data_IF_793305215011
#
_entry.id   IF_793305215011
#
_cell.length_a   1.000
_cell.length_b   1.000
_cell.length_c   1.000
_cell.angle_alpha   90.00
_cell.angle_beta   90.00
_cell.angle_gamma   90.00
#
_symmetry.space_group_name_H-M   'P 1'
#
loop_
_entity.id
_entity.type
_entity.pdbx_description
1 polymer ?
#
# COMPACT_ATOMS: atom_id res chain seq x y z
N UNK A 1 -9.55 -29.26 -17.18
CA UNK A 1 -9.84 -28.69 -15.94
C UNK A 1 -10.90 -28.75 -15.56
N UNK A 2 -11.69 -28.40 -16.00
CA UNK A 2 -13.84 -28.23 -15.46
C UNK A 2 -14.09 -30.20 -15.23
N UNK A 3 -13.58 -31.26 -16.43
CA UNK A 3 -13.45 -32.65 -15.81
C UNK A 3 -12.80 -32.57 -14.87
N UNK A 4 -11.77 -32.55 -14.34
CA UNK A 4 -10.99 -32.67 -13.02
C UNK A 4 -11.67 -32.02 -11.59
N UNK A 5 -12.48 -30.97 -11.92
CA UNK A 5 -12.90 -30.44 -10.85
C UNK A 5 -14.53 -30.75 -10.40
N UNK A 6 -15.23 -31.59 -12.06
CA UNK A 6 -16.18 -32.28 -11.14
C UNK A 6 -16.30 -33.33 -10.81
N UNK A 7 -14.91 -34.15 -10.86
CA UNK A 7 -14.86 -35.65 -10.14
C UNK A 7 -14.67 -35.32 -8.59
N UNK A 8 -14.57 -34.16 -8.10
CA UNK A 8 -14.71 -33.51 -6.84
C UNK A 8 -15.73 -32.83 -6.38
N UNK A 9 -16.95 -32.84 -7.18
CA UNK A 9 -17.67 -32.30 -6.67
C UNK A 9 -17.97 -30.78 -7.16
N UNK A 10 -16.80 -29.72 -7.70
CA UNK A 10 -16.73 -28.29 -7.97
C UNK A 10 -16.82 -28.08 -9.54
N UNK A 11 -17.63 -26.91 -9.58
CA UNK A 11 -17.87 -25.93 -10.89
C UNK A 11 -17.39 -24.95 -10.88
N UNK A 12 -16.61 -24.44 -12.14
CA UNK A 12 -16.51 -23.23 -12.67
C UNK A 12 -17.61 -22.41 -12.77
N UNK A 13 -17.37 -21.28 -12.07
CA UNK A 13 -18.42 -20.21 -12.60
C UNK A 13 -18.23 -19.26 -13.51
N UNK A 14 -18.99 -19.44 -14.50
CA UNK A 14 -19.11 -18.71 -15.84
C UNK A 14 -19.03 -17.46 -15.71
N UNK A 15 -19.31 -16.44 -14.83
CA UNK A 15 -19.38 -15.24 -14.65
C UNK A 15 -17.79 -14.68 -14.50
N UNK A 16 -17.46 -15.51 -13.44
CA UNK A 16 -15.84 -15.09 -13.49
C UNK A 16 -14.51 -15.91 -14.02
N UNK A 17 -15.00 -16.75 -15.00
CA UNK A 17 -14.24 -17.00 -15.96
C UNK A 17 -13.91 -16.68 -17.18
N UNK A 18 -13.10 -16.20 -17.55
CA UNK A 18 -12.64 -15.72 -18.99
C UNK A 18 -11.60 -15.84 -19.24
N UNK A 19 -10.92 -15.74 -20.72
CA UNK A 19 -9.70 -15.91 -21.14
C UNK A 19 -9.79 -14.77 -21.87
N UNK A 20 -8.94 -14.17 -21.50
CA UNK A 20 -8.31 -12.49 -21.90
C UNK A 20 -7.19 -12.29 -23.05
N UNK A 21 -6.43 -11.59 -23.36
CA UNK A 21 -5.45 -11.50 -24.26
C UNK A 21 -4.62 -10.72 -23.15
N UNK A 22 -3.19 -11.26 -22.91
CA UNK A 22 -2.07 -10.71 -22.09
C UNK A 22 -2.13 -9.13 -22.30
N UNK A 23 -2.34 -8.31 -23.68
CA UNK A 23 -2.16 -7.31 -23.97
C UNK A 23 -3.86 -6.55 -22.92
N UNK A 24 -4.96 -6.82 -22.75
CA UNK A 24 -5.53 -6.34 -22.47
C UNK A 24 -5.79 -6.66 -21.05
N UNK A 25 -5.04 -7.82 -20.40
CA UNK A 25 -4.57 -8.02 -18.97
C UNK A 25 -5.84 -8.48 -18.37
N UNK A 26 -5.68 -9.06 -16.73
CA UNK A 26 -6.43 -9.25 -16.11
C UNK A 26 -6.40 -8.98 -14.21
N UNK A 27 -7.18 -9.07 -13.90
CA UNK A 27 -7.24 -8.56 -12.57
C UNK A 27 -6.66 -10.30 -11.16
N UNK A 28 -5.66 -10.44 -10.57
CA UNK A 28 -5.61 -11.36 -9.44
C UNK A 28 -4.92 -10.87 -8.09
N UNK A 29 -5.46 -11.44 -7.50
CA UNK A 29 -4.85 -11.01 -6.45
C UNK A 29 -4.64 -9.41 -5.82
N UNK A 30 -5.78 -8.23 -6.31
CA UNK A 30 -5.66 -7.62 -6.35
C UNK A 30 -4.69 -6.93 -7.10
N UNK A 31 -3.95 -7.54 -7.72
CA UNK A 31 -3.20 -6.87 -9.01
C UNK A 31 -3.45 -6.67 -10.62
N UNK A 32 -3.32 -6.27 -11.40
CA UNK A 32 -3.46 -5.73 -12.41
C UNK A 32 -2.32 -6.43 -13.48
N UNK A 33 -2.71 -7.49 -14.15
CA UNK A 33 -1.10 -8.06 -15.17
C UNK A 33 -1.83 -7.96 -16.06
N UNK A 34 -0.77 -6.75 -17.22
CA UNK A 34 -1.21 -6.58 -18.28
C UNK A 34 -0.07 -6.73 -19.34
N UNK A 35 0.09 -6.62 -20.11
CA UNK A 35 1.57 -6.47 -21.45
C UNK A 35 0.81 -5.07 -22.28
N UNK A 36 1.93 -4.09 -21.85
CA UNK A 36 1.93 -2.66 -22.97
C UNK A 36 2.63 -2.65 -24.06
N UNK A 37 2.69 -2.57 -25.13
CA UNK A 37 3.38 -2.57 -25.88
C UNK A 37 5.07 -3.24 -26.04
N UNK A 38 4.93 -4.77 -25.41
CA UNK A 38 5.94 -5.96 -25.50
C UNK A 38 5.95 -5.93 -23.95
N UNK A 39 5.98 -4.72 -23.06
CA UNK A 39 6.74 -4.95 -21.99
C UNK A 39 5.54 -5.48 -20.34
N UNK A 40 5.63 -6.45 -19.71
CA UNK A 40 4.73 -6.89 -19.05
C UNK A 40 4.84 -5.70 -17.46
N UNK A 41 3.69 -5.30 -17.47
CA UNK A 41 3.48 -4.51 -16.26
C UNK A 41 2.74 -4.89 -15.26
N UNK A 42 2.98 -5.44 -14.13
CA UNK A 42 2.22 -5.61 -13.09
C UNK A 42 1.90 -4.37 -12.07
N UNK A 43 0.36 -3.75 -11.65
CA UNK A 43 -0.09 -2.80 -11.68
C UNK A 43 -0.75 -3.05 -9.87
N UNK A 44 -0.82 -2.62 -8.83
CA UNK A 44 -1.89 -2.50 -8.03
C UNK A 44 -3.10 -2.26 -8.91
N UNK A 45 -4.28 -3.40 -8.84
CA UNK A 45 -5.52 -2.53 -9.51
C UNK A 45 -6.40 -1.98 -9.19
N UNK A 46 -7.45 -1.24 -10.34
CA UNK A 46 -7.92 0.14 -10.42
C UNK A 46 -8.78 -0.54 -9.09
N UNK A 47 -10.04 -1.35 -9.09
CA UNK A 47 -10.74 -1.37 -8.10
C UNK A 47 -10.09 -1.91 -6.89
N UNK A 48 -9.06 -2.60 -6.42
CA UNK A 48 -8.53 -2.73 -5.49
C UNK A 48 -7.63 -1.46 -4.53
N UNK A 49 -7.30 -0.24 -5.43
CA UNK A 49 -6.96 0.55 -5.17
C UNK A 49 -7.79 1.77 -4.80
N UNK A 50 -9.47 1.85 -5.34
CA UNK A 50 -10.56 2.46 -5.26
C UNK A 50 -11.46 1.74 -3.82
N UNK A 51 -11.41 0.50 -3.82
CA UNK A 51 -11.87 0.14 -3.03
C UNK A 51 -11.15 0.77 -1.34
N UNK A 52 -9.81 0.61 -1.51
CA UNK A 52 -8.94 1.15 -0.68
C UNK A 52 -8.92 2.77 0.03
N UNK A 53 -9.27 3.46 -1.00
CA UNK A 53 -9.59 5.11 -0.94
C UNK A 53 -10.37 5.13 -0.31
N UNK A 54 -11.45 4.08 -0.71
CA UNK A 54 -12.94 4.45 -0.09
C UNK A 54 -13.53 3.84 1.03
N UNK A 55 -12.44 2.85 1.98
CA UNK A 55 -12.34 2.57 3.05
C UNK A 55 -11.48 3.62 3.94
N UNK A 56 -11.10 4.35 3.52
CA UNK A 56 -9.94 4.92 4.28
C UNK A 56 -10.68 6.40 4.27
N UNK A 57 -11.71 6.76 3.53
CA UNK A 57 -12.77 8.21 3.05
C UNK A 57 -13.18 7.74 4.49
N UNK A 58 -14.27 6.76 4.25
CA UNK A 58 -14.69 6.06 5.12
C UNK A 58 -14.76 6.55 6.55
N UNK A 59 -13.51 5.85 6.55
CA UNK A 59 -12.79 5.85 8.38
C UNK A 59 -12.63 7.19 8.58
N UNK A 60 -12.08 8.13 7.88
CA UNK A 60 -11.88 9.35 8.38
C UNK A 60 -13.08 10.01 8.21
N UNK A 61 -14.04 9.92 7.92
CA UNK A 61 -15.50 10.53 7.66
C UNK A 61 -16.36 10.14 8.99
N UNK A 62 -16.16 9.03 9.53
CA UNK A 62 -16.52 8.31 10.87
C UNK A 62 -16.39 8.91 12.13
N UNK A 63 -14.45 9.07 11.69
CA UNK A 63 -13.77 9.85 13.03
C UNK A 63 -13.50 11.05 12.77
N UNK A 64 -14.84 11.93 12.73
CA UNK A 64 -15.25 13.31 12.23
C UNK A 64 -14.62 14.30 13.64
N UNK A 65 -14.51 13.77 14.89
CA UNK A 65 -14.29 14.74 15.74
C UNK A 65 -12.93 14.20 16.81
N UNK A 66 -12.74 13.25 16.42
CA UNK A 66 -11.12 12.44 16.87
C UNK A 66 -10.15 13.51 17.02
N UNK A 67 -9.53 12.80 17.86
CA UNK A 67 -8.03 13.91 17.86
C UNK A 67 -7.16 13.69 16.67
N UNK A 68 -6.15 14.08 16.29
CA UNK A 68 -5.16 14.26 15.25
C UNK A 68 -3.94 12.99 15.56
N UNK A 69 -3.95 12.50 16.56
CA UNK A 69 -2.93 11.53 16.76
C UNK A 69 -3.67 10.57 16.91
N UNK A 70 -4.73 10.08 17.03
CA UNK A 70 -5.42 8.62 17.51
C UNK A 70 -5.84 8.56 15.92
N UNK A 71 -6.11 9.62 15.42
CA UNK A 71 -6.65 9.31 13.57
C UNK A 71 -5.47 8.93 12.95
N UNK A 72 -3.90 9.38 12.94
CA UNK A 72 -2.83 9.04 13.03
C UNK A 72 -2.30 7.65 13.37
N UNK A 73 -2.78 7.21 14.47
CA UNK A 73 -2.59 5.53 14.90
C UNK A 73 -3.32 4.64 13.91
N UNK A 74 -4.50 5.29 13.97
CA UNK A 74 -5.51 4.42 13.22
C UNK A 74 -5.30 4.58 11.84
N UNK A 75 -4.49 5.41 10.98
CA UNK A 75 -4.27 5.19 9.69
C UNK A 75 -2.61 4.40 9.38
N UNK A 76 -2.18 4.53 10.23
CA UNK A 76 -0.99 4.33 9.73
C UNK A 76 -0.45 2.51 9.27
N UNK A 77 -0.80 2.08 10.44
CA UNK A 77 -0.75 0.56 9.98
C UNK A 77 -1.65 0.47 8.67
N UNK A 78 -2.67 0.68 8.62
CA UNK A 78 -3.60 0.43 7.16
C UNK A 78 -2.50 0.91 5.88
N UNK A 79 -2.05 2.30 6.34
CA UNK A 79 -1.18 2.47 5.09
C UNK A 79 0.00 1.94 4.89
N UNK A 80 0.97 1.46 5.75
CA UNK A 80 2.16 0.35 6.27
C UNK A 80 1.72 -1.05 5.32
N UNK A 81 0.69 -1.58 6.22
CA UNK A 81 -0.31 -2.43 5.67
C UNK A 81 -0.28 -2.90 3.91
N UNK A 82 -0.91 -1.58 3.12
CA UNK A 82 -0.88 -1.88 1.97
C UNK A 82 -0.12 -1.48 1.40
N UNK A 83 0.53 -0.15 1.78
CA UNK A 83 1.80 0.10 0.59
C UNK A 83 2.69 -1.52 0.68
N UNK A 84 3.37 -1.89 2.22
CA UNK A 84 4.19 -3.23 2.11
C UNK A 84 3.70 -4.18 1.22
N UNK A 85 2.44 -4.54 0.74
CA UNK A 85 2.17 -5.45 0.57
C UNK A 85 2.27 -4.98 -1.19
N UNK A 86 1.87 -3.91 -1.88
CA UNK A 86 2.35 -3.34 -3.12
C UNK A 86 3.80 -2.85 -3.42
N UNK A 87 4.63 -3.00 -2.60
CA UNK A 87 5.79 -2.26 -2.88
C UNK A 87 6.86 -3.16 -3.89
N UNK A 88 6.36 -4.30 -3.69
CA UNK A 88 7.08 -5.43 -5.16
C UNK A 88 6.69 -5.44 -6.39
N UNK A 89 5.66 -4.75 -6.61
CA UNK A 89 4.65 -4.33 -8.34
C UNK A 89 5.52 -3.00 -8.57
N UNK A 90 5.12 -2.35 -9.60
CA UNK A 90 5.41 -1.01 -10.49
C UNK A 90 3.92 -0.49 -9.52
N UNK A 91 4.05 -0.19 -8.37
CA UNK A 91 3.29 1.08 -7.45
C UNK A 91 3.27 2.27 -7.21
N UNK A 92 4.38 2.67 -7.67
CA UNK A 92 5.10 4.16 -7.37
C UNK A 92 3.84 4.85 -8.16
N UNK A 93 3.40 5.44 -8.89
CA UNK A 93 2.59 5.97 -9.48
C UNK A 93 1.05 5.78 -8.47
N UNK A 94 0.76 4.42 -8.11
CA UNK A 94 -0.55 4.36 -7.47
C UNK A 94 -0.37 4.85 -6.35
N UNK A 95 0.56 4.86 -5.61
CA UNK A 95 1.06 5.23 -4.13
C UNK A 95 1.23 6.89 -4.49
N UNK A 96 1.57 7.43 -5.40
CA UNK A 96 1.27 9.08 -5.50
C UNK A 96 -0.03 9.44 -5.49
N UNK A 97 -0.55 8.77 -6.22
CA UNK A 97 -2.37 9.05 -6.47
C UNK A 97 -2.81 8.88 -4.82
N UNK A 98 -2.86 7.74 -4.50
CA UNK A 98 -3.55 7.71 -3.05
C UNK A 98 -2.65 8.75 -1.84
N UNK A 99 -1.46 8.97 -2.09
CA UNK A 99 -1.30 10.22 -1.22
C UNK A 99 -1.65 11.38 -1.15
N UNK A 100 -2.01 11.77 -2.84
CA UNK A 100 -2.77 12.54 -3.05
C UNK A 100 -3.72 12.59 -2.55
N UNK A 101 -4.75 11.47 -2.83
CA UNK A 101 -6.15 11.33 -2.34
C UNK A 101 -6.26 11.75 -0.93
N UNK A 102 -5.45 10.95 -0.19
CA UNK A 102 -5.34 11.11 1.40
C UNK A 102 -5.26 12.37 1.63
N UNK A 103 -4.40 13.02 1.16
CA UNK A 103 -4.56 14.77 1.46
C UNK A 103 -5.42 14.97 1.17
N UNK A 104 -6.00 15.31 0.34
CA UNK A 104 -7.31 15.70 -0.10
C UNK A 104 -8.66 15.38 0.81
N UNK A 105 -8.54 14.04 1.53
CA UNK A 105 -9.51 13.86 2.62
C UNK A 105 -9.25 14.34 3.53
N UNK A 106 -8.18 14.17 4.23
CA UNK A 106 -7.86 15.07 5.57
C UNK A 106 -7.63 16.52 5.49
N UNK A 107 -7.35 17.09 4.14
CA UNK A 107 -7.66 18.31 4.31
C UNK A 107 -9.03 19.08 4.59
N UNK A 108 -9.97 17.90 3.56
CA UNK A 108 -11.44 18.24 4.03
C UNK A 108 -11.81 17.71 5.41
N UNK A 109 -11.68 16.79 5.99
CA UNK A 109 -11.79 16.75 7.76
C UNK A 109 -11.27 17.38 8.54
N UNK A 110 -9.56 18.31 8.60
CA UNK A 110 -9.16 19.44 8.92
C UNK A 110 -9.87 20.74 9.16
N UNK A 111 -10.25 21.09 7.48
CA UNK A 111 -11.08 22.24 7.28
C UNK A 111 -12.36 22.20 8.34
N UNK A 112 -13.10 21.35 8.14
CA UNK A 112 -14.55 21.20 8.58
C UNK A 112 -14.08 20.86 10.15
N UNK A 113 -13.11 20.82 10.87
CA UNK A 113 -13.03 20.45 12.10
C UNK A 113 -12.84 21.68 12.81
N UNK A 114 -12.27 22.77 11.69
CA UNK A 114 -12.53 24.39 11.78
C UNK A 114 -12.46 25.27 11.57
N UNK A 115 -14.26 25.31 11.62
CA UNK A 115 -14.77 26.06 10.52
C UNK A 115 -14.49 27.95 10.28
N UNK A 116 -14.24 28.53 12.06
CA UNK A 116 -14.06 29.34 11.95
C UNK A 116 -12.11 29.57 12.14
N UNK A 117 -11.81 28.88 11.78
CA UNK A 117 -10.05 29.64 11.35
C UNK A 117 -9.71 29.51 10.05
N UNK A 118 -8.68 30.14 9.35
CA UNK A 118 -8.54 30.55 8.16
C UNK A 118 -7.75 29.06 7.76
N UNK A 119 -7.63 28.87 6.45
CA UNK A 119 -7.00 27.77 5.68
C UNK A 119 -5.55 27.82 5.98
N UNK A 120 -5.25 29.10 6.05
CA UNK A 120 -3.15 29.15 6.55
C UNK A 120 -3.12 28.82 7.96
N UNK A 121 -3.90 28.69 8.64
CA UNK A 121 -4.09 28.65 9.89
C UNK A 121 -3.79 26.69 9.87
N UNK A 122 -5.19 25.84 9.21
CA UNK A 122 -5.32 24.84 9.22
C UNK A 122 -4.36 24.03 8.77
N UNK A 123 -3.14 24.54 7.53
CA UNK A 123 -2.23 24.40 7.21
C UNK A 123 -0.99 24.43 8.20
N UNK A 124 -1.04 25.32 8.77
CA UNK A 124 0.09 25.21 9.77
C UNK A 124 0.10 24.51 11.10
N UNK A 125 -1.29 24.46 11.32
CA UNK A 125 -1.21 23.28 12.41
C UNK A 125 -1.36 21.94 12.27
N UNK A 126 -1.83 21.60 10.86
CA UNK A 126 -1.64 20.08 10.37
C UNK A 126 -0.91 19.90 10.07
N UNK A 127 -0.20 20.54 8.61
CA UNK A 127 0.23 20.12 7.51
C UNK A 127 1.51 21.07 7.73
N UNK A 128 2.03 21.73 8.60
CA UNK A 128 3.44 22.31 8.26
C UNK A 128 4.20 21.58 9.70
N UNK A 129 5.23 20.92 9.54
CA UNK A 129 5.86 20.00 10.79
C UNK A 129 6.95 21.52 10.89
N UNK A 130 7.42 20.88 12.50
CA UNK A 130 8.84 22.10 12.85
C UNK A 130 9.74 22.24 12.23
N UNK A 131 9.69 20.74 11.38
CA UNK A 131 10.76 21.33 10.59
C UNK A 131 10.83 21.81 8.86
N UNK A 132 9.45 22.60 9.03
CA UNK A 132 8.88 22.91 7.42
C UNK A 132 8.44 22.25 6.79
N UNK A 133 8.42 20.83 6.79
CA UNK A 133 8.29 20.17 5.63
C UNK A 133 6.83 19.69 5.77
N UNK A 134 5.96 19.69 4.27
CA UNK A 134 4.74 19.68 4.26
C UNK A 134 4.10 18.11 4.18
N UNK A 135 3.57 17.71 5.91
CA UNK A 135 3.32 16.55 6.16
C UNK A 135 2.01 16.52 7.18
N UNK A 136 1.30 15.44 7.17
CA UNK A 136 0.06 15.53 8.32
C UNK A 136 0.50 14.96 9.64
N UNK A 137 0.75 16.04 10.53
CA UNK A 137 1.36 15.33 11.96
C UNK A 137 -0.06 15.60 13.08
N UNK A 138 0.37 15.49 14.09
CA UNK A 138 -0.09 15.72 15.22
C UNK A 138 0.71 15.66 16.59
N UNK A 139 0.32 16.86 17.56
CA UNK A 139 1.30 16.85 18.73
C UNK A 139 0.49 16.54 20.16
N UNK A 140 1.60 15.69 21.06
CA UNK A 140 1.28 15.70 22.19
C UNK A 140 1.87 15.45 23.05
N UNK A 141 1.99 16.08 24.26
CA UNK A 141 2.58 15.83 25.48
C UNK A 141 2.23 14.45 26.18
N UNK A 142 3.52 13.51 26.27
CA UNK A 142 3.24 12.27 26.86
C UNK A 142 4.40 12.55 27.79
N UNK A 143 3.89 12.34 29.60
CA UNK A 143 4.95 12.57 30.12
C UNK A 143 6.06 13.55 30.07
N UNK A 144 5.39 14.59 30.24
CA UNK A 144 6.34 16.35 29.79
C UNK A 144 6.99 16.27 28.82
N UNK A 145 7.29 14.89 27.74
CA UNK A 145 7.61 15.17 26.81
C UNK A 145 6.90 15.37 25.21
N UNK A 146 7.01 16.24 24.72
CA UNK A 146 6.90 16.59 23.53
C UNK A 146 6.63 15.78 22.46
N UNK A 147 5.67 14.91 22.22
CA UNK A 147 5.55 13.67 21.27
C UNK A 147 5.09 14.04 19.79
N UNK A 148 5.47 14.03 18.74
CA UNK A 148 5.14 14.06 17.26
C UNK A 148 4.52 13.37 16.78
N UNK A 149 3.38 13.21 16.20
CA UNK A 149 2.74 11.67 15.27
C UNK A 149 2.64 12.33 14.16
N UNK A 150 3.31 11.44 12.97
CA UNK A 150 3.66 11.95 12.18
C UNK A 150 2.43 10.47 11.04
N UNK A 151 1.82 10.98 9.99
CA UNK A 151 1.34 10.22 9.19
C UNK A 151 2.29 9.65 8.28
N UNK A 152 2.47 8.48 8.07
CA UNK A 152 3.11 7.49 6.80
C UNK A 152 3.00 8.00 5.26
N UNK A 153 4.06 8.68 4.75
CA UNK A 153 4.20 9.05 2.94
C UNK A 153 3.78 7.91 2.55
N UNK A 154 2.90 7.06 1.86
CA UNK A 154 3.34 6.06 1.27
C UNK A 154 3.61 6.48 0.05
N UNK A 155 3.41 7.63 -0.41
CA UNK A 155 4.64 8.10 -1.80
C UNK A 155 6.05 7.66 -1.41
N UNK A 156 6.85 7.54 -0.21
CA UNK A 156 7.97 7.73 -0.30
C UNK A 156 8.37 5.95 0.24
N UNK A 157 7.55 5.46 0.32
CA UNK A 157 7.42 3.82 0.19
C UNK A 157 8.43 3.18 -0.95
N UNK A 158 9.86 2.39 -0.66
CA UNK A 158 10.39 2.22 -1.98
C UNK A 158 10.14 0.90 -2.57
N UNK A 159 10.29 0.92 -3.59
CA UNK A 159 10.04 -0.21 -4.45
C UNK A 159 10.77 -1.25 -4.30
N UNK A 160 10.71 -2.62 -4.07
CA UNK A 160 11.68 -3.53 -3.90
C UNK A 160 11.77 -4.48 -4.97
N UNK A 161 12.45 -4.86 -5.84
CA UNK A 161 12.17 -5.93 -6.69
C UNK A 161 12.74 -7.51 -6.26
N UNK A 162 12.00 -7.98 -6.41
CA UNK A 162 12.30 -9.53 -5.82
C UNK A 162 13.03 -10.05 -7.40
N UNK A 163 14.38 -10.39 -7.08
CA UNK A 163 14.97 -11.11 -7.80
C UNK A 163 14.53 -12.65 -8.17
N UNK A 164 14.06 -13.09 -9.43
CA UNK A 164 13.68 -14.60 -9.57
C UNK A 164 14.49 -15.99 -9.18
N UNK A 165 14.40 -16.36 -8.90
CA UNK A 165 15.02 -18.01 -8.47
C UNK A 165 15.33 -18.64 -9.59
N UNK A 166 16.49 -19.15 -10.36
CA UNK A 166 17.25 -19.74 -11.42
C UNK A 166 15.81 -20.85 -11.36
N UNK A 167 15.44 -21.20 -12.63
CA UNK A 167 14.22 -22.53 -12.54
C UNK A 167 15.13 -23.78 -12.42
N UNK A 168 16.04 -23.84 -12.62
CA UNK A 168 16.90 -25.45 -12.48
C UNK A 168 17.65 -25.32 -11.21
N UNK A 169 17.65 -24.52 -10.24
CA UNK A 169 18.09 -24.42 -8.91
C UNK A 169 17.54 -25.09 -7.93
N UNK A 170 17.99 -26.73 -8.12
CA UNK A 170 17.43 -27.33 -6.66
C UNK A 170 18.46 -27.50 -5.58
N UNK A 171 17.78 -27.87 -4.17
CA UNK A 171 18.28 -28.05 -3.26
C UNK A 171 19.01 -29.02 -3.09
N UNK A 172 18.77 -30.24 -3.41
CA UNK A 172 19.32 -31.36 -3.84
C UNK A 172 20.42 -31.88 -4.94
N UNK A 173 20.82 -30.31 -5.73
CA UNK A 173 22.32 -30.84 -6.36
C UNK A 173 23.12 -29.83 -5.50
N UNK A 174 24.07 -30.65 -5.58
CA UNK A 174 25.51 -29.63 -4.91
C UNK A 174 25.97 -28.42 -6.02
N UNK A 175 25.60 -28.59 -7.23
CA UNK A 175 26.32 -27.30 -8.33
C UNK A 175 25.32 -26.03 -8.00
N UNK A 176 24.10 -26.58 -6.82
CA UNK A 176 23.24 -25.44 -6.90
C UNK A 176 23.65 -25.04 -5.02
N UNK A 177 24.53 -24.92 -4.65
CA UNK A 177 24.80 -25.00 -3.06
C UNK A 177 24.79 -23.85 -2.57
N UNK A 178 26.01 -23.51 -3.52
CA UNK A 178 26.88 -21.86 -3.32
C UNK A 178 25.71 -20.64 -3.23
N UNK A 179 24.69 -21.05 -4.47
CA UNK A 179 24.64 -20.05 -5.25
C UNK A 179 22.74 -19.95 -3.95
N UNK A 180 22.31 -20.94 -3.40
CA UNK A 180 21.38 -21.02 -2.66
C UNK A 180 21.54 -20.22 -1.32
N UNK A 181 23.48 -20.66 -0.55
CA UNK A 181 23.90 -20.14 0.46
C UNK A 181 24.00 -18.67 0.44
N UNK A 182 24.46 -18.22 -0.56
CA UNK A 182 24.65 -16.57 -0.73
C UNK A 182 23.07 -15.98 -0.58
N UNK A 183 22.02 -16.18 -1.31
CA UNK A 183 21.11 -15.95 -1.50
C UNK A 183 20.16 -15.86 0.18
N UNK A 184 20.33 -17.19 0.91
CA UNK A 184 19.99 -16.89 2.25
C UNK A 184 20.97 -16.10 3.22
N UNK A 185 21.53 -15.86 2.87
CA UNK A 185 22.73 -14.56 3.79
C UNK A 185 21.94 -13.17 3.56
N UNK A 186 21.57 -12.95 2.07
CA UNK A 186 21.15 -11.65 1.80
C UNK A 186 19.82 -11.25 2.06
N UNK A 187 18.71 -12.48 2.78
CA UNK A 187 17.54 -12.27 3.33
C UNK A 187 18.10 -11.35 4.48
N UNK A 188 17.41 -10.04 4.75
CA UNK A 188 16.95 -9.49 5.86
C UNK A 188 15.79 -9.95 6.27
N UNK A 189 15.79 -10.67 7.46
CA UNK A 189 14.43 -11.32 7.88
C UNK A 189 13.15 -10.79 7.69
N UNK A 190 12.23 -11.83 7.63
CA UNK A 190 10.91 -10.43 7.11
C UNK A 190 10.12 -10.07 8.42
N UNK A 191 10.95 -10.15 9.33
CA UNK A 191 10.91 -9.70 10.87
C UNK A 191 11.88 -8.48 10.68
N UNK A 192 12.46 -7.51 10.18
CA UNK A 192 13.35 -6.65 10.32
C UNK A 192 12.39 -5.24 10.74
N UNK A 193 11.68 -5.27 11.32
CA UNK A 193 11.03 -4.02 11.98
C UNK A 193 11.64 -3.17 12.74
N UNK A 194 12.45 -2.44 11.77
CA UNK A 194 12.77 -0.77 12.03
C UNK A 194 12.14 0.43 11.29
#
# INVERSE_FOLDING_TARGET
MARFLQERGLTLSEEKTHVTHINDGFDFLGFNIRKYKGKLLIKPSKRNTLLFLRNLRQLIKKHATMSVNDLIKLLNPKLRGWANYYRHCVAKKVFDYVGHQLFQALWRWAVRKHITKGRQWVARKYFLDRNGYWRFHGRQKIADMDCAFNLVEIAKTLIERHVKIRGAATLYNPEHTAYLQERKLNKQSRNSWF
#
